data_IF_248608098212
#
_entry.id   IF_248608098212
#
_cell.length_a   1.000
_cell.length_b   1.000
_cell.length_c   1.000
_cell.angle_alpha   90.00
_cell.angle_beta   90.00
_cell.angle_gamma   90.00
#
_symmetry.space_group_name_H-M   'P 1'
#
loop_
_entity.id
_entity.type
_entity.pdbx_description
1 polymer ?
#
# COMPACT_ATOMS: atom_id res chain seq x y z
N UNK A 1 -5.78 17.61 7.28
CA UNK A 1 -5.84 18.19 8.39
C UNK A 1 -4.24 18.52 8.44
N UNK A 2 -3.37 18.45 7.50
CA UNK A 2 -2.49 18.40 7.52
C UNK A 2 -1.35 17.48 8.14
N UNK A 3 -1.69 16.73 8.57
CA UNK A 3 -1.38 15.24 9.03
C UNK A 3 -1.13 13.90 8.26
N UNK A 4 -0.52 13.48 8.02
CA UNK A 4 -0.44 11.62 7.29
C UNK A 4 -0.88 10.59 8.51
N UNK A 5 -1.57 9.64 7.63
CA UNK A 5 -2.32 8.34 8.54
C UNK A 5 -1.70 7.37 8.14
N UNK A 6 -0.78 6.71 8.93
CA UNK A 6 -0.21 5.44 8.97
C UNK A 6 -0.62 3.80 9.71
N UNK A 7 -0.73 3.49 9.12
CA UNK A 7 -1.14 1.37 9.54
C UNK A 7 0.35 0.87 10.15
N UNK A 8 -0.15 0.74 11.34
CA UNK A 8 0.88 -0.48 11.86
C UNK A 8 0.89 -1.69 12.22
N UNK A 9 1.54 -3.05 12.29
CA UNK A 9 1.15 -4.08 12.84
C UNK A 9 2.20 -4.44 13.59
N UNK A 10 1.86 -5.50 14.91
CA UNK A 10 2.34 -6.53 15.67
C UNK A 10 3.39 -5.62 16.52
N UNK A 11 3.40 -4.02 16.67
CA UNK A 11 3.80 -3.94 17.44
C UNK A 11 3.16 -3.17 19.11
N UNK A 12 3.58 -1.99 19.29
CA UNK A 12 3.08 -1.02 20.44
C UNK A 12 3.33 0.10 19.48
N UNK A 13 3.25 0.31 18.27
CA UNK A 13 3.21 1.95 18.00
C UNK A 13 4.40 2.60 18.11
N UNK A 14 4.35 3.99 17.96
CA UNK A 14 5.40 5.11 18.48
C UNK A 14 5.15 5.15 20.50
N UNK A 15 7.05 4.91 20.65
CA UNK A 15 6.88 5.01 21.71
C UNK A 15 6.66 3.56 22.53
N UNK A 16 5.69 2.52 22.26
CA UNK A 16 5.69 1.29 22.14
C UNK A 16 6.72 0.39 21.96
N UNK A 17 6.31 -0.78 22.17
CA UNK A 17 7.19 -2.26 22.36
C UNK A 17 6.62 -3.42 21.76
N UNK A 18 6.92 -4.29 21.76
CA UNK A 18 6.41 -5.52 21.93
C UNK A 18 5.56 -6.43 23.26
N UNK A 19 6.03 -5.59 24.13
CA UNK A 19 5.18 -6.03 25.23
C UNK A 19 4.41 -4.71 25.79
N UNK A 20 4.74 -3.67 25.13
CA UNK A 20 4.48 -2.76 25.92
C UNK A 20 3.08 -1.80 24.70
N UNK A 21 1.56 -1.28 24.98
CA UNK A 21 0.69 -1.39 24.20
C UNK A 21 0.30 -2.45 22.70
N UNK A 22 0.95 -3.51 22.76
CA UNK A 22 0.80 -4.13 21.64
C UNK A 22 -0.30 -4.74 20.87
N UNK A 23 -0.82 -4.82 19.73
CA UNK A 23 -1.58 -5.26 18.97
C UNK A 23 -1.43 -5.53 17.96
N UNK A 24 -2.33 -6.20 17.01
CA UNK A 24 -2.16 -6.79 15.81
C UNK A 24 -1.90 -5.63 14.85
N UNK A 25 -2.95 -4.82 14.77
CA UNK A 25 -2.79 -4.30 13.77
C UNK A 25 -3.24 -2.13 14.52
N UNK A 26 -2.77 -1.00 13.97
CA UNK A 26 -3.04 0.07 14.60
C UNK A 26 -2.81 0.98 13.53
N UNK A 27 -3.51 2.34 13.86
CA UNK A 27 -3.18 3.10 13.22
C UNK A 27 -2.62 4.44 14.07
N UNK A 28 -1.96 5.33 13.13
CA UNK A 28 -0.84 6.69 13.68
C UNK A 28 -1.15 7.43 12.68
N UNK A 29 -1.06 8.78 13.25
CA UNK A 29 -1.05 10.08 12.93
C UNK A 29 -0.02 10.58 13.20
N UNK A 30 0.79 11.17 11.97
CA UNK A 30 2.20 11.51 11.70
C UNK A 30 1.91 13.58 11.96
N UNK A 31 2.40 14.10 12.80
CA UNK A 31 1.85 15.59 12.36
C UNK A 31 3.75 16.35 12.29
N UNK A 32 3.62 17.34 11.42
CA UNK A 32 4.50 18.14 10.90
C UNK A 32 5.76 17.56 9.75
N UNK A 33 6.91 17.65 9.40
CA UNK A 33 7.73 17.54 8.53
C UNK A 33 8.56 16.35 8.56
N UNK A 34 9.43 15.79 8.17
CA UNK A 34 10.41 15.05 7.36
C UNK A 34 11.74 15.13 8.55
N UNK A 35 11.95 16.50 8.70
CA UNK A 35 13.18 16.62 9.66
C UNK A 35 12.55 16.91 11.56
N UNK A 36 10.95 17.09 11.30
CA UNK A 36 10.50 17.15 12.67
C UNK A 36 9.44 17.40 13.16
N UNK A 37 8.71 15.93 13.28
CA UNK A 37 7.42 15.41 13.23
C UNK A 37 7.40 14.57 14.85
N UNK A 38 6.13 14.55 14.75
CA UNK A 38 5.75 14.13 16.03
C UNK A 38 4.46 13.21 15.80
N UNK A 39 4.83 11.61 16.23
CA UNK A 39 4.02 10.43 15.95
C UNK A 39 2.98 10.70 17.35
N UNK A 40 1.49 10.09 16.65
CA UNK A 40 0.86 9.95 17.72
C UNK A 40 0.09 8.54 17.28
N UNK A 41 -0.25 7.81 18.37
CA UNK A 41 -0.86 6.95 18.27
C UNK A 41 -2.63 7.12 18.03
N UNK A 42 -3.14 6.68 17.64
CA UNK A 42 -4.59 6.70 17.43
C UNK A 42 -5.46 5.97 18.21
N UNK A 43 -5.44 4.71 17.12
CA UNK A 43 -5.73 3.34 17.43
C UNK A 43 -5.12 2.11 17.70
N UNK A 44 -5.07 1.64 18.87
CA UNK A 44 -4.47 0.79 19.43
C UNK A 44 -3.00 1.31 19.60
N UNK A 45 -2.11 0.32 20.29
CA UNK A 45 -0.63 1.43 20.97
C UNK A 45 -0.62 1.58 22.01
N UNK A 46 0.71 2.03 22.46
CA UNK A 46 0.85 2.49 23.63
C UNK A 46 0.14 4.33 23.68
N UNK A 47 -0.41 4.15 24.66
CA UNK A 47 -1.16 5.72 24.77
C UNK A 47 -1.82 5.95 24.10
N UNK A 48 -2.15 4.99 23.16
CA UNK A 48 -3.55 5.40 22.02
C UNK A 48 -4.59 5.75 21.96
N UNK A 49 -5.08 6.85 21.33
CA UNK A 49 -5.79 7.50 21.91
C UNK A 49 -7.42 6.71 22.15
N UNK A 50 -7.58 5.32 20.96
CA UNK A 50 -8.65 4.61 20.74
C UNK A 50 -8.12 3.33 21.49
N UNK A 51 -8.68 1.92 21.76
CA UNK A 51 -8.54 0.55 21.55
C UNK A 51 -8.79 0.16 20.35
N UNK A 52 -7.58 -0.65 19.81
CA UNK A 52 -7.97 -1.80 18.66
C UNK A 52 -8.94 -2.57 18.81
N UNK A 53 -9.89 -2.46 17.71
CA UNK A 53 -10.88 -3.53 18.57
C UNK A 53 -11.21 -4.65 17.11
N UNK A 54 -10.45 -4.77 16.10
CA UNK A 54 -10.32 -6.10 15.54
C UNK A 54 -8.72 -6.28 15.39
N UNK A 55 -8.49 -7.76 14.86
CA UNK A 55 -7.05 -7.86 14.16
C UNK A 55 -6.94 -8.41 12.98
N UNK A 56 -6.01 -8.27 12.61
CA UNK A 56 -5.50 -8.36 11.16
C UNK A 56 -4.05 -7.43 10.69
N UNK A 57 -4.08 -6.88 9.17
CA UNK A 57 -3.28 -6.34 8.87
C UNK A 57 -3.73 -5.39 7.89
N UNK A 58 -3.19 -4.13 7.74
CA UNK A 58 -3.67 -3.06 6.93
C UNK A 58 -2.12 -2.85 6.08
N UNK A 59 -1.88 -2.82 4.65
CA UNK A 59 -0.97 -2.21 3.61
C UNK A 59 -1.31 -0.85 2.83
N UNK A 60 -3.05 -0.68 3.02
CA UNK A 60 -3.49 0.58 2.30
C UNK A 60 -4.39 1.12 3.26
N UNK A 61 -4.12 2.75 3.42
CA UNK A 61 -4.72 3.59 4.44
C UNK A 61 -5.06 4.87 3.20
N UNK A 62 -6.34 5.32 3.20
CA UNK A 62 -6.06 6.87 2.09
C UNK A 62 -7.15 7.75 2.54
N UNK A 63 -6.77 8.91 2.49
CA UNK A 63 -7.42 9.63 3.02
C UNK A 63 -8.33 10.35 1.68
N UNK A 64 -10.12 10.70 1.80
CA UNK A 64 -10.80 10.73 0.52
C UNK A 64 -11.52 12.16 0.98
N UNK A 65 -11.01 13.05 0.94
CA UNK A 65 -11.85 14.64 1.21
C UNK A 65 -12.46 14.52 3.00
N UNK A 66 -11.22 14.09 3.54
CA UNK A 66 -11.30 13.47 5.33
C UNK A 66 -11.85 12.25 5.69
N UNK A 67 -12.45 11.59 4.75
CA UNK A 67 -12.75 10.20 5.11
C UNK A 67 -11.24 9.49 5.27
N UNK A 68 -11.13 8.51 6.10
CA UNK A 68 -9.93 7.54 6.05
C UNK A 68 -10.57 6.27 5.64
N UNK A 69 -10.18 5.55 4.63
CA UNK A 69 -10.58 4.26 4.04
C UNK A 69 -9.37 3.32 4.54
N UNK A 70 -9.50 2.53 4.68
CA UNK A 70 -8.48 1.42 5.37
C UNK A 70 -8.59 -0.13 4.39
N UNK A 71 -7.86 -0.99 3.87
CA UNK A 71 -8.05 -2.49 3.54
C UNK A 71 -7.69 -3.62 5.15
N UNK A 72 -8.39 -3.89 5.77
CA UNK A 72 -8.08 -5.38 6.55
C UNK A 72 -7.70 -6.42 5.36
N UNK A 73 -6.78 -6.81 5.74
CA UNK A 73 -6.10 -8.30 5.37
C UNK A 73 -5.69 -9.25 6.57
N UNK A 74 -6.57 -10.05 6.24
CA UNK A 74 -6.88 -11.40 7.24
C UNK A 74 -6.88 -11.23 8.44
N UNK A 75 -6.08 -12.36 9.27
CA UNK A 75 -6.19 -11.97 10.82
C UNK A 75 -4.77 -11.70 11.21
N UNK A 76 -4.02 -12.44 10.47
CA UNK A 76 -2.01 -11.86 10.74
C UNK A 76 -1.17 -11.56 9.66
N UNK A 77 -0.15 -11.74 9.92
CA UNK A 77 0.85 -11.69 9.09
C UNK A 77 1.26 -13.26 8.77
N UNK A 78 0.53 -13.52 8.26
CA UNK A 78 0.77 -15.09 7.75
C UNK A 78 -0.05 -15.83 6.99
N UNK A 79 0.14 -16.77 6.23
CA UNK A 79 -1.25 -16.97 5.40
C UNK A 79 -3.04 -16.80 5.37
N UNK A 80 -3.13 -16.58 6.41
CA UNK A 80 -4.60 -15.43 6.98
C UNK A 80 -4.47 -14.82 5.91
N UNK A 81 -3.47 -14.13 5.40
CA UNK A 81 -3.77 -12.64 4.78
C UNK A 81 -3.89 -13.28 3.22
N UNK A 82 -4.44 -14.33 2.68
CA UNK A 82 -4.97 -14.59 1.80
C UNK A 82 -6.60 -14.89 1.80
N UNK A 83 -6.97 -15.13 3.30
CA UNK A 83 -8.58 -15.62 3.24
C UNK A 83 -9.24 -14.54 3.19
N UNK A 84 -8.92 -13.48 3.55
CA UNK A 84 -10.07 -12.10 3.25
C UNK A 84 -8.99 -10.46 2.89
N UNK A 85 -9.58 -9.57 2.25
CA UNK A 85 -9.51 -8.33 2.25
C UNK A 85 -10.60 -7.84 2.16
N UNK A 86 -10.70 -6.82 3.44
CA UNK A 86 -12.62 -6.28 3.72
C UNK A 86 -12.28 -4.33 3.91
N UNK A 87 -12.82 -3.71 2.85
CA UNK A 87 -12.80 -2.08 3.82
C UNK A 87 -13.54 -1.82 4.80
N UNK A 88 -12.89 -0.82 5.54
CA UNK A 88 -13.03 0.09 6.25
C UNK A 88 -13.22 1.34 6.17
N UNK A 89 -13.98 2.01 6.81
CA UNK A 89 -14.07 3.61 6.94
C UNK A 89 -13.52 4.32 8.25
N UNK A 90 -13.17 5.49 8.63
CA UNK A 90 -13.22 6.38 9.86
C UNK A 90 -13.33 7.68 9.02
N UNK A 91 -14.96 8.63 9.67
CA UNK A 91 -15.14 10.08 9.83
C UNK A 91 -14.60 10.73 10.85
N UNK A 92 -13.85 10.23 11.86
CA UNK A 92 -13.57 10.64 13.50
C UNK A 92 -11.99 10.92 13.02
N UNK A 93 -10.96 10.62 12.30
CA UNK A 93 -9.59 10.85 12.13
C UNK A 93 -8.56 9.68 12.74
N UNK A 94 -9.73 8.54 12.22
CA UNK A 94 -9.31 7.08 13.03
C UNK A 94 -9.52 6.58 14.50
N UNK A 95 -10.24 7.33 14.86
CA UNK A 95 -10.32 7.24 16.30
C UNK A 95 -11.81 5.84 16.56
N UNK A 96 -12.58 5.20 15.35
CA UNK A 96 -13.43 4.95 15.23
C UNK A 96 -13.67 4.09 13.79
N UNK A 97 -14.07 2.55 13.30
CA UNK A 97 -13.65 2.11 12.43
C UNK A 97 -14.75 1.40 12.30
N UNK A 98 -15.52 1.48 10.92
CA UNK A 98 -16.69 0.67 10.51
C UNK A 98 -16.44 -0.11 8.84
N UNK A 99 -17.07 -1.65 9.45
CA UNK A 99 -16.70 -2.08 8.46
C UNK A 99 -17.44 -1.48 7.11
N UNK A 100 -17.42 -2.12 5.71
CA UNK A 100 -18.22 -1.95 4.33
C UNK A 100 -19.12 -3.26 4.50
N UNK A 101 -19.60 -2.92 3.69
CA UNK A 101 -20.12 -3.89 2.15
C UNK A 101 -19.24 -4.79 1.21
N UNK A 102 -17.97 -3.72 1.18
CA UNK A 102 -17.04 -4.05 -0.04
C UNK A 102 -16.01 -5.23 1.03
N UNK A 103 -15.83 -6.41 0.31
CA UNK A 103 -15.42 -7.44 0.94
C UNK A 103 -15.36 -8.67 -0.61
N UNK A 104 -13.43 -9.23 -0.08
CA UNK A 104 -13.31 -10.05 -1.43
C UNK A 104 -12.63 -11.10 -0.46
N UNK A 105 -12.80 -12.31 -0.63
CA UNK A 105 -12.72 -13.63 -0.37
C UNK A 105 -12.44 -15.06 -1.35
N UNK A 106 -11.75 -15.92 -1.09
CA UNK A 106 -11.25 -16.71 -1.95
C UNK A 106 -12.52 -17.49 -2.98
N UNK A 107 -13.65 -17.34 -2.37
CA UNK A 107 -14.83 -17.94 -3.07
C UNK A 107 -15.60 -16.68 -4.07
N UNK A 108 -15.04 -15.65 -4.16
CA UNK A 108 -15.56 -14.60 -5.37
C UNK A 108 -14.49 -14.88 -6.40
N UNK A 109 -13.72 -15.29 -6.33
CA UNK A 109 -12.80 -15.79 -7.88
C UNK A 109 -12.95 -17.38 -8.04
N UNK A 110 -14.22 -17.41 -9.15
CA UNK A 110 -14.10 -18.72 -9.25
C UNK A 110 -13.30 -18.86 -10.71
N UNK A 111 -12.47 -18.53 -11.51
CA UNK A 111 -11.73 -18.55 -12.50
C UNK A 111 -10.83 -17.91 -12.80
N UNK A 112 -10.15 -17.31 -11.68
CA UNK A 112 -8.87 -16.67 -11.17
C UNK A 112 -7.99 -16.75 -9.81
N UNK A 113 -7.03 -16.38 -10.11
CA UNK A 113 -6.26 -16.51 -8.34
C UNK A 113 -6.63 -15.30 -7.23
N UNK A 114 -7.34 -15.53 -6.17
CA UNK A 114 -7.57 -13.90 -5.50
C UNK A 114 -6.22 -13.06 -5.41
N UNK A 115 -6.46 -12.11 -4.94
CA UNK A 115 -5.58 -10.88 -4.49
C UNK A 115 -5.68 -10.68 -2.97
N UNK A 116 -4.34 -10.53 -2.59
CA UNK A 116 -4.31 -10.21 -1.32
C UNK A 116 -3.49 -8.49 -0.75
N UNK A 117 -3.61 -7.91 0.13
CA UNK A 117 -2.86 -7.08 0.78
C UNK A 117 -3.17 -5.42 -0.37
N UNK A 118 -4.23 -5.45 -0.27
CA UNK A 118 -4.59 -4.00 -1.32
C UNK A 118 -4.06 -2.62 -1.19
N UNK A 119 -3.97 -2.03 -1.84
CA UNK A 119 -3.11 -0.03 -1.11
C UNK A 119 -3.87 0.34 -1.98
N UNK A 120 -3.73 1.95 -1.91
CA UNK A 120 -4.49 2.63 -2.53
C UNK A 120 -3.40 3.06 -3.33
N UNK A 121 -3.35 3.53 -4.78
CA UNK A 121 -2.64 4.83 -5.26
C UNK A 121 -2.93 6.17 -4.71
N UNK A 122 -1.73 6.37 -3.52
CA UNK A 122 -1.70 7.77 -3.16
C UNK A 122 -1.53 8.92 -4.64
N UNK A 123 -1.85 9.99 -4.06
CA UNK A 123 -2.46 11.54 -4.49
C UNK A 123 -1.66 12.40 -3.24
N UNK A 124 -2.07 13.83 -3.88
CA UNK A 124 -1.88 14.48 -3.03
C UNK A 124 -3.18 14.44 -1.41
N UNK A 125 -3.04 15.49 -0.73
CA UNK A 125 -4.05 15.74 0.63
C UNK A 125 -5.58 15.37 0.39
N UNK A 126 -5.84 14.75 0.93
CA UNK A 126 -7.79 14.41 0.55
C UNK A 126 -7.33 13.70 -0.95
N UNK A 127 -6.65 13.13 -1.35
CA UNK A 127 -6.90 12.83 -2.76
C UNK A 127 -7.03 13.62 -3.98
N UNK A 128 -6.67 15.08 -3.53
CA UNK A 128 -6.53 15.90 -4.72
C UNK A 128 -5.01 15.59 -5.53
N UNK A 129 -5.34 15.89 -6.92
CA UNK A 129 -4.14 15.84 -8.11
C UNK A 129 -4.62 14.48 -8.45
N UNK A 130 -6.26 13.69 -8.13
CA UNK A 130 -6.40 12.22 -8.74
C UNK A 130 -6.59 12.77 -10.32
N UNK A 131 -5.89 12.09 -11.00
CA UNK A 131 -6.40 12.16 -12.53
C UNK A 131 -8.00 12.01 -13.32
N UNK A 132 -8.93 11.54 -12.48
CA UNK A 132 -9.77 11.41 -12.61
C UNK A 132 -11.00 11.22 -11.61
N UNK A 133 -12.57 10.84 -11.46
CA UNK A 133 -13.32 10.86 -10.34
C UNK A 133 -13.10 9.19 -9.54
N UNK A 134 -12.29 8.52 -10.20
CA UNK A 134 -12.04 7.02 -9.80
C UNK A 134 -10.62 6.96 -8.70
N UNK A 135 -11.28 6.56 -7.29
CA UNK A 135 -9.81 5.67 -6.61
C UNK A 135 -9.06 4.49 -6.94
N UNK A 136 -8.15 4.26 -7.10
CA UNK A 136 -7.43 2.57 -8.10
C UNK A 136 -7.04 2.25 -6.62
N UNK A 137 -7.09 1.22 -7.08
CA UNK A 137 -6.19 0.06 -5.83
C UNK A 137 -5.78 -0.98 -6.37
N UNK A 138 -4.41 -1.31 -5.84
CA UNK A 138 -3.34 -2.37 -6.46
C UNK A 138 -3.49 -3.40 -5.24
N UNK A 139 -3.09 -4.60 -6.06
CA UNK A 139 -2.65 -5.61 -4.88
C UNK A 139 -2.38 -7.35 -5.70
N UNK A 140 -1.37 -7.24 -5.08
CA UNK A 140 -0.96 -8.64 -5.55
C UNK A 140 -1.44 -10.05 -5.59
N UNK A 141 -1.61 -10.92 -6.66
CA UNK A 141 -2.41 -11.85 -6.74
C UNK A 141 -1.37 -12.99 -5.65
N UNK A 142 -2.45 -13.81 -5.47
CA UNK A 142 -1.91 -15.13 -4.44
C UNK A 142 -1.66 -16.00 -6.08
N UNK A 143 -0.18 -16.02 -6.14
CA UNK A 143 0.39 -17.58 -7.27
C UNK A 143 0.98 -18.69 -6.22
N UNK A 144 1.39 -18.23 -5.19
CA UNK A 144 1.46 -19.53 -3.93
C UNK A 144 0.69 -19.09 -2.99
N UNK A 145 0.21 -20.18 -2.41
CA UNK A 145 -0.80 -20.31 -1.05
C UNK A 145 0.70 -20.40 0.37
N UNK A 146 1.39 -19.25 0.04
CA UNK A 146 2.58 -18.73 1.09
C UNK A 146 2.67 -17.64 1.46
N UNK A 147 3.12 -17.39 2.60
CA UNK A 147 3.53 -16.03 2.79
C UNK A 147 5.02 -15.27 2.61
N UNK A 148 4.85 -15.00 1.58
CA UNK A 148 6.32 -15.06 1.18
C UNK A 148 6.28 -14.65 -0.44
N UNK A 149 7.33 -13.78 -0.94
CA UNK A 149 7.17 -13.19 -2.46
C UNK A 149 6.62 -14.42 -3.49
N UNK A 150 5.46 -13.91 -4.25
CA UNK A 150 4.65 -14.87 -5.00
C UNK A 150 5.29 -15.00 -6.32
N UNK A 151 5.44 -15.96 -6.90
CA UNK A 151 6.45 -16.32 -8.56
C UNK A 151 5.30 -17.03 -8.97
N UNK A 152 4.69 -16.79 -10.25
CA UNK A 152 5.49 -15.15 -10.97
C UNK A 152 4.68 -14.24 -9.94
N UNK A 153 5.53 -13.28 -9.95
CA UNK A 153 5.02 -11.93 -9.29
C UNK A 153 3.47 -11.12 -10.38
N UNK A 154 2.28 -10.99 -9.78
CA UNK A 154 0.95 -10.33 -10.77
C UNK A 154 0.53 -9.34 -9.70
N UNK A 155 0.11 -8.08 -10.15
CA UNK A 155 -0.60 -7.27 -10.07
C UNK A 155 -1.85 -6.95 -9.93
N UNK A 156 -3.06 -7.63 -9.55
CA UNK A 156 -4.32 -6.81 -10.03
C UNK A 156 -4.74 -5.68 -9.64
N UNK A 157 -5.33 -4.50 -10.65
CA UNK A 157 -5.48 -3.15 -10.67
C UNK A 157 -7.72 -3.48 -10.73
N UNK A 158 -7.48 -2.36 -9.32
CA UNK A 158 -9.14 -2.20 -9.39
C UNK A 158 -9.52 -0.64 -9.11
N UNK A 159 -10.75 -0.32 -9.50
CA UNK A 159 -11.05 1.44 -9.52
C UNK A 159 -12.12 0.86 -9.18
N UNK A 160 -12.83 2.34 -7.98
CA UNK A 160 -14.28 2.64 -7.85
C UNK A 160 -14.23 4.17 -8.04
N UNK A 161 -15.31 4.82 -8.54
CA UNK A 161 -16.02 6.03 -8.34
C UNK A 161 -15.82 6.82 -6.67
N UNK A 162 -15.31 7.86 -6.66
CA UNK A 162 -14.70 8.46 -5.29
C UNK A 162 -16.13 8.32 -4.61
N UNK A 163 -16.99 8.38 -4.93
CA UNK A 163 -18.46 8.56 -4.15
C UNK A 163 -19.38 7.29 -3.86
N UNK A 164 -18.66 5.82 -4.04
CA UNK A 164 -18.91 4.77 -4.13
C UNK A 164 -18.51 3.98 -3.39
N UNK A 165 -17.14 4.19 -3.07
CA UNK A 165 -15.71 3.51 -2.24
C UNK A 165 -17.08 2.38 -0.98
N UNK A 166 -18.08 2.53 -0.73
CA UNK A 166 -18.43 1.51 -0.03
C UNK A 166 -19.55 0.73 -1.00
N UNK A 167 -19.55 0.35 -2.14
CA UNK A 167 -20.42 -0.14 -2.86
C UNK A 167 -19.85 -1.27 -3.67
N UNK A 168 -20.09 -2.41 -3.52
CA UNK A 168 -19.21 -3.51 -4.23
C UNK A 168 -19.39 -3.79 -5.34
N UNK A 169 -20.97 -3.49 -5.85
CA UNK A 169 -21.23 -3.22 -7.28
C UNK A 169 -20.58 -2.23 -8.23
N UNK A 170 -20.04 -1.50 -7.34
CA UNK A 170 -19.53 -0.03 -8.10
C UNK A 170 -17.78 -0.36 -8.52
N UNK A 171 -17.04 -1.38 -7.90
CA UNK A 171 -15.88 -1.62 -8.48
C UNK A 171 -15.58 -2.39 -9.95
N UNK A 172 -14.84 -1.57 -10.22
CA UNK A 172 -14.40 -2.05 -11.89
C UNK A 172 -12.77 -2.96 -11.72
N UNK A 173 -12.35 -4.19 -12.72
CA UNK A 173 -11.01 -4.48 -12.31
C UNK A 173 -10.22 -4.27 -13.78
N UNK A 174 -9.24 -3.62 -13.57
CA UNK A 174 -8.24 -3.46 -15.20
C UNK A 174 -8.53 -5.00 -15.57
N UNK A 175 -9.13 -5.04 -17.21
CA UNK A 175 -9.01 -6.02 -17.91
C UNK A 175 -8.40 -6.39 -19.05
N UNK A 176 -7.18 -5.12 -19.09
CA UNK A 176 -5.91 -5.25 -20.37
C UNK A 176 -6.26 -3.94 -20.76
N UNK A 177 -5.38 -3.73 -22.04
CA UNK A 177 -5.31 -2.97 -22.99
C UNK A 177 -5.84 -3.03 -24.07
N UNK A 178 -7.38 -2.54 -24.38
CA UNK A 178 -8.25 -2.87 -25.83
C UNK A 178 -7.28 -2.55 -26.87
N UNK A 179 -7.50 -2.97 -28.40
CA UNK A 179 -6.79 -2.41 -29.79
C UNK A 179 -7.13 -1.28 -29.94
N UNK A 180 -7.37 -0.15 -29.25
CA UNK A 180 -7.75 1.25 -29.53
C UNK A 180 -6.34 1.67 -28.59
N UNK A 181 -5.45 0.72 -27.52
CA UNK A 181 -4.24 0.77 -26.63
C UNK A 181 -4.95 2.12 -25.91
N UNK A 182 -6.05 1.40 -25.30
CA UNK A 182 -6.97 1.87 -24.20
C UNK A 182 -7.20 0.81 -22.58
N UNK A 183 -7.21 1.39 -21.80
CA UNK A 183 -7.54 0.72 -20.57
C UNK A 183 -8.47 0.12 -20.90
N UNK A 184 -9.22 -1.53 -20.74
CA UNK A 184 -10.35 -2.07 -20.28
C UNK A 184 -10.58 -1.98 -19.15
N UNK A 185 -11.76 -1.89 -18.67
CA UNK A 185 -12.24 -2.57 -17.60
C UNK A 185 -13.89 -3.41 -17.57
N UNK A 186 -13.46 -4.49 -16.76
CA UNK A 186 -14.97 -5.23 -16.30
C UNK A 186 -15.44 -5.22 -14.81
N UNK A 187 -16.55 -5.28 -14.32
CA UNK A 187 -17.28 -5.90 -13.18
C UNK A 187 -17.09 -7.24 -12.77
N UNK A 188 -16.60 -8.00 -13.65
CA UNK A 188 -16.19 -9.63 -13.17
C UNK A 188 -14.67 -9.40 -12.61
N UNK A 189 -14.37 -9.87 -11.76
CA UNK A 189 -13.52 -9.85 -10.98
C UNK A 189 -12.43 -10.75 -12.17
N UNK A 190 -12.72 -12.12 -12.56
CA UNK A 190 -12.43 -13.20 -12.96
C UNK A 190 -12.14 -12.70 -14.51
N UNK A 191 -12.31 -11.78 -14.77
CA UNK A 191 -11.88 -10.82 -16.23
C UNK A 191 -10.90 -10.22 -16.27
N UNK A 192 -10.41 -10.12 -15.11
CA UNK A 192 -9.30 -8.77 -14.79
C UNK A 192 -7.65 -9.78 -15.31
N UNK A 193 -6.90 -8.55 -15.79
CA UNK A 193 -5.94 -8.94 -16.05
C UNK A 193 -4.60 -8.38 -15.52
N UNK A 194 -3.38 -8.67 -15.16
CA UNK A 194 -2.85 -8.33 -14.46
C UNK A 194 -2.12 -6.75 -14.78
N UNK A 195 -1.74 -5.98 -14.54
CA UNK A 195 -1.08 -4.74 -14.40
C UNK A 195 0.05 -4.58 -14.30
N UNK A 196 0.78 -5.36 -13.99
CA UNK A 196 1.93 -5.74 -13.75
C UNK A 196 2.45 -7.01 -13.50
N UNK A 197 3.81 -7.14 -14.43
CA UNK A 197 4.26 -9.00 -14.08
C UNK A 197 5.74 -8.83 -13.94
N UNK A 198 5.97 -9.75 -13.11
CA UNK A 198 7.71 -9.99 -13.21
C UNK A 198 7.80 -11.05 -12.87
N UNK A 199 9.17 -11.75 -13.31
CA UNK A 199 9.89 -13.06 -13.18
C UNK A 199 10.24 -13.34 -11.95
N UNK A 200 11.02 -12.15 -11.17
CA UNK A 200 11.31 -11.94 -9.83
C UNK A 200 10.05 -12.21 -8.81
N UNK A 201 8.95 -12.06 -8.87
CA UNK A 201 8.27 -12.27 -8.08
C UNK A 201 7.33 -10.61 -7.54
N UNK A 202 6.52 -11.24 -6.89
CA UNK A 202 5.95 -9.54 -6.61
C UNK A 202 5.64 -10.27 -4.42
N UNK A 203 5.68 -9.21 -3.56
CA UNK A 203 5.02 -9.33 -2.29
C UNK A 203 4.11 -8.16 -2.33
N UNK A 204 4.32 -7.32 -0.47
CA UNK A 204 3.62 -5.96 -0.58
C UNK A 204 4.12 -5.14 -1.64
N UNK A 205 3.10 -4.40 -1.91
CA UNK A 205 3.05 -3.17 -3.11
C UNK A 205 2.44 -1.81 -2.51
N UNK A 206 2.92 -0.81 -2.74
CA UNK A 206 2.69 0.69 -2.54
C UNK A 206 2.96 1.08 -4.16
N UNK A 207 1.95 2.00 -4.25
CA UNK A 207 1.83 3.02 -5.47
C UNK A 207 1.29 4.57 -5.42
N UNK A 208 2.09 5.30 -6.11
CA UNK A 208 2.17 6.99 -5.34
C UNK A 208 1.74 7.74 -6.33
N UNK A 209 1.29 8.77 -6.79
CA UNK A 209 1.70 9.62 -7.96
C UNK A 209 2.66 10.86 -7.74
N UNK A 210 3.55 10.96 -8.13
CA UNK A 210 4.55 12.28 -8.24
C UNK A 210 3.80 13.13 -9.41
N UNK A 211 3.53 14.27 -8.59
CA UNK A 211 2.90 14.79 -9.28
C UNK A 211 3.91 15.99 -10.44
N UNK A 212 4.72 16.62 -9.68
CA UNK A 212 5.89 17.26 -9.79
C UNK A 212 6.50 16.16 -11.35
N UNK A 213 6.67 14.85 -11.46
CA UNK A 213 7.79 14.51 -12.07
C UNK A 213 6.25 14.11 -13.48
N UNK A 214 5.14 13.87 -12.92
CA UNK A 214 4.15 13.41 -13.50
C UNK A 214 4.34 11.89 -14.18
N UNK A 215 4.42 10.71 -12.86
CA UNK A 215 4.52 9.52 -13.06
C UNK A 215 3.89 8.89 -12.14
N UNK A 216 3.21 7.99 -12.03
CA UNK A 216 2.99 7.02 -11.01
C UNK A 216 4.48 6.24 -10.71
N UNK A 217 4.39 5.96 -9.37
CA UNK A 217 6.03 4.95 -8.93
C UNK A 217 5.17 3.73 -7.85
N UNK A 218 5.40 2.72 -8.86
CA UNK A 218 4.79 1.19 -7.95
C UNK A 218 6.23 0.99 -7.53
N UNK A 219 5.93 0.41 -6.07
CA UNK A 219 6.85 -0.11 -5.25
C UNK A 219 7.10 -1.63 -4.84
N UNK A 220 7.78 -3.09 -5.15
CA UNK A 220 7.41 -4.10 -4.55
C UNK A 220 8.91 -4.62 -4.19
N UNK A 221 8.39 -5.81 -3.04
CA UNK A 221 9.24 -6.74 -2.52
C UNK A 221 9.41 -7.85 -3.54
N UNK A 222 10.75 -8.07 -3.74
CA UNK A 222 11.14 -9.24 -4.79
C UNK A 222 12.04 -10.07 -4.21
N UNK A 223 12.55 -11.18 -5.27
CA UNK A 223 13.27 -11.80 -5.26
C UNK A 223 13.05 -12.99 -3.69
N UNK A 224 13.10 -12.13 -2.84
CA UNK A 224 12.60 -12.62 -1.16
C UNK A 224 12.43 -11.46 -0.59
N UNK A 225 11.83 -11.58 0.52
CA UNK A 225 12.17 -10.59 1.66
C UNK A 225 12.63 -10.59 2.86
N UNK A 226 13.42 -11.45 2.68
CA UNK A 226 14.63 -11.75 3.67
C UNK A 226 16.11 -11.23 3.09
N UNK A 227 16.76 -11.03 4.07
CA UNK A 227 18.59 -10.44 3.56
C UNK A 227 19.21 -11.18 3.11
N UNK A 228 19.20 -12.92 2.84
CA UNK A 228 19.95 -13.19 2.10
C UNK A 228 19.74 -13.09 0.55
N UNK A 229 18.73 -13.13 -0.18
CA UNK A 229 18.61 -12.52 -1.01
C UNK A 229 17.38 -11.08 -1.52
N UNK A 230 16.70 -10.94 -0.58
CA UNK A 230 15.67 -9.67 -0.72
C UNK A 230 16.39 -8.70 -1.95
N UNK A 231 15.19 -8.27 -2.56
CA UNK A 231 15.01 -6.98 -3.44
C UNK A 231 13.95 -5.94 -3.52
N UNK A 232 14.37 -4.65 -3.59
CA UNK A 232 13.02 -3.45 -3.74
C UNK A 232 12.95 -3.40 -5.09
N UNK A 233 12.14 -3.69 -5.92
CA UNK A 233 11.84 -2.85 -7.55
C UNK A 233 10.97 -1.77 -7.46
N UNK A 234 11.44 -0.79 -7.99
CA UNK A 234 10.80 0.87 -7.81
C UNK A 234 10.68 0.68 -9.47
N UNK A 235 9.33 0.79 -9.90
CA UNK A 235 8.68 1.12 -11.30
C UNK A 235 8.73 2.48 -11.57
N UNK A 236 8.35 2.97 -12.35
CA UNK A 236 7.45 4.31 -13.32
C UNK A 236 6.48 4.13 -14.25
N UNK A 237 5.67 4.94 -14.02
CA UNK A 237 4.91 4.65 -15.31
C UNK A 237 3.69 5.56 -15.79
N UNK A 238 3.59 6.36 -17.08
CA UNK A 238 2.72 7.34 -17.23
C UNK A 238 1.06 7.07 -17.44
N UNK A 239 0.72 6.28 -16.76
CA UNK A 239 -0.69 5.92 -16.63
C UNK A 239 -0.17 4.78 -15.24
N UNK A 240 -1.47 4.65 -14.43
CA UNK A 240 -1.68 4.28 -13.35
C UNK A 240 -1.69 2.22 -13.48
N UNK A 241 -2.12 2.11 -15.21
CA UNK A 241 -1.95 0.69 -15.66
C UNK A 241 -0.89 0.50 -16.35
N UNK A 242 0.31 1.33 -16.22
CA UNK A 242 1.57 1.31 -16.98
C UNK A 242 1.38 1.48 -18.56
N UNK A 243 2.75 1.07 -19.58
CA UNK A 243 3.48 0.25 -19.00
C UNK A 243 4.63 0.99 -17.91
N UNK A 244 4.85 -0.18 -17.35
CA UNK A 244 6.10 0.23 -16.04
C UNK A 244 7.23 -0.13 -16.58
N UNK A 245 7.86 0.77 -16.24
CA UNK A 245 9.82 0.59 -16.28
C UNK A 245 10.50 0.84 -15.18
N UNK A 246 11.43 0.25 -15.12
CA UNK A 246 12.67 -0.38 -14.08
C UNK A 246 12.91 1.35 -13.47
N UNK A 247 12.70 1.82 -12.30
CA UNK A 247 13.95 3.03 -11.81
C UNK A 247 15.02 2.50 -11.10
N UNK A 248 14.75 1.21 -9.87
CA UNK A 248 15.49 0.88 -9.34
C UNK A 248 14.84 -0.58 -9.02
N UNK A 249 16.16 -1.62 -9.18
CA UNK A 249 16.12 -3.07 -8.69
C UNK A 249 17.23 -3.23 -8.03
N UNK A 250 17.27 -3.15 -6.45
CA UNK A 250 18.42 -3.13 -5.59
C UNK A 250 18.53 -4.27 -4.34
N UNK A 251 19.34 -4.91 -3.88
CA UNK A 251 19.07 -5.47 -2.70
C UNK A 251 19.34 -4.03 -1.34
N UNK A 252 17.67 -3.72 -0.79
CA UNK A 252 18.05 -3.01 0.30
C UNK A 252 19.11 -3.35 1.42
N UNK A 253 19.86 -4.08 1.50
CA UNK A 253 20.75 -4.27 2.58
C UNK A 253 22.35 -3.72 1.98
N UNK A 254 22.45 -4.22 0.41
CA UNK A 254 23.40 -3.39 0.17
C UNK A 254 23.85 -2.11 -0.13
N UNK A 255 22.05 -1.11 -0.26
CA UNK A 255 22.13 0.04 -0.34
C UNK A 255 21.94 0.71 1.27
N UNK A 256 22.24 0.05 2.22
CA UNK A 256 22.37 0.39 3.84
C UNK A 256 20.85 0.58 4.08
N UNK A 257 19.65 0.42 3.73
CA UNK A 257 18.37 0.38 4.00
C UNK A 257 17.85 -0.27 5.25
N UNK A 258 18.45 -1.48 4.84
CA UNK A 258 17.91 -2.86 5.63
C UNK A 258 19.45 -3.23 6.59
N UNK A 259 18.75 -2.94 7.90
CA UNK A 259 20.29 -3.89 8.77
C UNK A 259 19.59 -4.98 9.79
N UNK A 260 18.08 -5.17 9.67
CA UNK A 260 17.31 -6.23 10.20
C UNK A 260 17.26 -8.00 9.24
N UNK A 261 16.77 -8.63 9.40
CA UNK A 261 16.69 -10.02 8.93
C UNK A 261 15.48 -10.25 7.69
N UNK A 262 14.77 -8.94 7.50
CA UNK A 262 13.66 -8.92 6.62
C UNK A 262 13.31 -7.42 6.18
N UNK A 263 13.02 -7.21 5.13
CA UNK A 263 11.93 -5.92 4.29
C UNK A 263 10.57 -6.54 4.56
N UNK A 264 9.64 -5.21 4.61
CA UNK A 264 8.36 -5.81 5.17
C UNK A 264 7.28 -4.58 4.39
N UNK A 265 7.61 -3.48 3.79
CA UNK A 265 7.16 -2.71 3.22
C UNK A 265 7.50 -0.85 2.73
N UNK A 266 7.49 -0.42 2.07
CA UNK A 266 7.81 0.57 1.64
C UNK A 266 6.78 1.32 0.62
N UNK A 267 7.16 3.04 0.88
CA UNK A 267 6.22 4.09 0.42
C UNK A 267 6.96 5.24 0.39
N UNK A 268 6.21 6.08 -0.93
CA UNK A 268 6.56 7.03 -1.35
C UNK A 268 5.23 8.13 -0.09
N UNK A 269 6.35 9.18 0.54
CA UNK A 269 5.53 10.33 1.64
C UNK A 269 5.03 11.30 0.37
N UNK A 270 4.06 11.66 -0.37
CA UNK A 270 3.59 12.60 -1.26
C UNK A 270 4.02 13.65 -0.51
N UNK A 271 3.31 14.00 1.13
CA UNK A 271 3.27 15.18 1.47
C UNK A 271 5.05 15.39 1.87
N UNK A 272 5.49 14.85 1.83
CA UNK A 272 7.33 15.00 2.40
C UNK A 272 7.93 15.27 0.73
N UNK A 273 7.52 15.65 -0.47
CA UNK A 273 8.12 15.70 -1.61
C UNK A 273 8.65 17.11 -1.88
N UNK A 274 9.39 17.16 -2.36
CA UNK A 274 9.46 18.42 -3.03
C UNK A 274 8.64 18.86 -4.20
N UNK A 275 8.22 20.15 -4.08
CA UNK A 275 7.29 20.37 -5.26
C UNK A 275 7.93 19.88 -7.12
N UNK A 276 8.52 20.17 -7.15
CA UNK A 276 9.23 19.28 -8.50
C UNK A 276 9.37 18.00 -8.57
N UNK A 277 8.92 17.38 -7.64
CA UNK A 277 9.23 15.83 -7.68
C UNK A 277 10.30 15.11 -7.18
N UNK A 278 11.53 15.98 -7.80
CA UNK A 278 12.64 15.17 -7.75
C UNK A 278 12.98 14.84 -6.42
N UNK A 279 12.86 15.24 -5.22
CA UNK A 279 13.22 15.17 -3.85
C UNK A 279 12.41 14.60 -3.24
N UNK A 280 12.37 13.02 -2.78
CA UNK A 280 11.19 12.56 -2.14
C UNK A 280 11.51 12.18 -0.22
N UNK A 281 10.68 11.41 -0.07
CA UNK A 281 11.01 10.79 1.66
C UNK A 281 10.25 9.66 1.25
N UNK A 282 10.87 8.29 1.53
CA UNK A 282 10.55 7.25 0.94
C UNK A 282 10.50 6.66 2.87
N UNK A 283 8.88 6.59 3.10
CA UNK A 283 8.65 5.68 4.52
C UNK A 283 8.81 4.21 4.44
N UNK A 284 9.34 3.72 5.26
CA UNK A 284 9.47 2.06 5.65
C UNK A 284 9.34 1.71 6.62
N UNK A 285 9.46 0.49 6.51
CA UNK A 285 9.64 -1.05 7.88
C UNK A 285 11.14 -0.40 7.93
N UNK A 286 11.07 -0.05 9.21
CA UNK A 286 12.99 0.60 9.32
C UNK A 286 14.02 -0.35 9.07
N UNK A 287 15.44 0.42 9.31
CA UNK A 287 16.54 -0.38 8.92
C UNK A 287 16.53 -1.44 10.27
N UNK A 288 16.18 -1.49 11.21
CA UNK A 288 15.95 -2.74 12.13
C UNK A 288 14.71 -3.37 12.22
N UNK A 289 14.61 -4.35 13.65
CA UNK A 289 13.27 -5.19 13.09
C UNK A 289 11.67 -4.16 13.63
N UNK A 290 11.32 -4.26 13.35
CA UNK A 290 9.64 -3.68 13.63
C UNK A 290 9.72 -2.03 14.11
N UNK A 291 10.52 -1.00 13.12
CA UNK A 291 10.58 -0.12 13.12
C UNK A 291 9.78 0.83 12.37
N UNK A 292 9.99 1.99 12.24
CA UNK A 292 9.45 3.15 11.92
C UNK A 292 10.43 3.71 11.30
N UNK A 293 11.01 4.02 9.34
CA UNK A 293 12.14 4.13 8.99
C UNK A 293 11.67 5.49 8.06
N UNK A 294 12.40 6.62 7.58
CA UNK A 294 12.28 7.20 6.80
C UNK A 294 13.52 7.51 6.22
N UNK A 295 14.20 7.44 4.76
CA UNK A 295 14.68 8.08 4.08
C UNK A 295 14.48 8.98 2.60
N UNK A 296 15.57 9.95 2.81
CA UNK A 296 15.42 11.24 1.52
C UNK A 296 16.36 10.32 0.68
N UNK A 297 15.98 11.07 -0.59
CA UNK A 297 16.18 10.86 -1.96
C UNK A 297 16.18 11.43 -3.00
N UNK A 298 16.61 11.48 -3.85
CA UNK A 298 16.67 11.97 -5.45
C UNK A 298 16.73 11.07 -6.31
N UNK A 299 15.29 11.37 -7.54
CA UNK A 299 15.18 11.02 -8.61
C UNK A 299 15.93 11.76 -9.76
N UNK A 300 16.87 10.92 -11.06
CA UNK A 300 17.60 11.56 -11.29
C UNK A 300 16.66 11.30 -13.05
N UNK A 301 16.75 12.65 -13.40
CA UNK A 301 15.82 12.68 -14.63
C UNK A 301 16.82 12.90 -15.59
N UNK A 302 17.10 12.50 -16.99
CA UNK A 302 17.92 12.85 -17.90
C UNK A 302 16.47 13.94 -18.40
N UNK A 303 17.35 15.18 -18.57
CA UNK A 303 16.80 16.92 -18.85
C UNK A 303 15.82 16.69 -20.61
#
# INVERSE_FOLDING_TARGET
DDNQYATWGDGGGFGGDNRKGRVSLGVARIEGTVDDFDPVNIWGGYKGMAKALFAGKSYGILDLEGVLWLWRTGNASDDSAFSLQELFYSRDKGISWQATEVKFTPRDFRHSRPFFAPTFLQFGAGYQGSRDNYVYIYSPNVTLNKWDVQLPGEISLMRVPRDAMAKRDRYEFFAGINDQGQASWSKDVDQRSSVFSDANGVMRTSVSYNEGLQRYLLITQQVSRFQKNGHIGIYEAEQPWGPWRTVLFASPWELGLQTGNKSVYWNFSNKWSSKDGRQFSLVYTGPGSDNFGVVRGQFITMD
#
